data_IF_858222907102
#
_entry.id   IF_858222907102
#
_cell.length_a   1.000
_cell.length_b   1.000
_cell.length_c   1.000
_cell.angle_alpha   90.00
_cell.angle_beta   90.00
_cell.angle_gamma   90.00
#
_symmetry.space_group_name_H-M   'P 1'
#
loop_
_entity.id
_entity.type
_entity.pdbx_description
1 polymer ?
#
# COMPACT_ATOMS: atom_id res chain seq x y z
N UNK A 1 18.15 5.15 41.22
CA UNK A 1 18.42 6.35 40.83
C UNK A 1 18.16 6.35 39.85
N UNK A 2 17.03 6.99 39.18
CA UNK A 2 16.73 6.88 37.42
C UNK A 2 17.39 8.60 36.94
N UNK A 3 18.28 8.54 36.15
CA UNK A 3 18.62 9.66 35.72
C UNK A 3 17.87 9.78 33.90
N UNK A 4 17.37 10.84 33.65
CA UNK A 4 16.67 10.97 32.41
C UNK A 4 17.77 12.55 31.92
N UNK A 5 18.58 12.22 30.91
CA UNK A 5 18.98 12.96 30.52
C UNK A 5 18.48 13.48 29.00
N UNK A 6 18.15 14.80 28.47
CA UNK A 6 17.40 15.23 27.52
C UNK A 6 18.74 16.08 26.77
N UNK A 7 18.98 15.62 25.56
CA UNK A 7 20.39 16.61 25.28
C UNK A 7 19.30 16.51 23.24
N UNK A 8 19.54 17.62 22.89
CA UNK A 8 18.85 18.32 21.65
C UNK A 8 19.03 17.22 20.50
N UNK A 9 19.45 15.73 20.79
CA UNK A 9 20.18 15.23 19.47
C UNK A 9 19.42 13.87 20.29
N UNK A 10 19.26 13.58 21.60
CA UNK A 10 19.07 11.88 22.15
C UNK A 10 18.22 12.52 23.39
N UNK A 11 17.47 11.64 23.78
CA UNK A 11 16.42 11.40 24.86
C UNK A 11 17.73 9.75 25.51
N UNK A 12 18.18 9.97 26.39
CA UNK A 12 19.49 8.91 26.94
C UNK A 12 18.56 8.59 28.94
N UNK A 13 18.20 7.20 29.00
CA UNK A 13 17.45 7.06 30.22
C UNK A 13 18.39 6.30 30.58
N UNK A 14 18.72 6.68 31.70
CA UNK A 14 20.24 6.01 32.83
C UNK A 14 19.33 4.77 33.54
N UNK A 15 18.70 3.83 33.69
CA UNK A 15 18.67 2.93 35.11
C UNK A 15 19.82 1.78 35.52
N UNK A 16 20.12 1.98 36.82
CA UNK A 16 21.66 1.62 37.44
C UNK A 16 22.94 1.39 36.31
N UNK A 17 23.46 0.37 35.89
CA UNK A 17 23.89 -0.20 34.91
C UNK A 17 23.57 0.04 33.71
N UNK A 18 22.18 -0.49 33.00
CA UNK A 18 21.62 0.10 31.66
C UNK A 18 21.37 1.12 31.37
N UNK A 19 22.11 1.73 29.84
CA UNK A 19 21.74 2.78 29.25
C UNK A 19 21.14 2.45 28.23
N UNK A 20 19.69 3.08 27.83
CA UNK A 20 18.84 3.13 26.54
C UNK A 20 18.86 4.48 26.28
N UNK A 21 19.57 4.82 24.86
CA UNK A 21 19.35 5.61 24.22
C UNK A 21 18.74 5.83 23.08
N UNK A 22 17.87 6.81 23.11
CA UNK A 22 17.02 7.31 22.15
C UNK A 22 17.49 8.26 20.87
N UNK A 23 17.94 7.90 20.01
CA UNK A 23 18.49 9.40 19.20
C UNK A 23 17.41 10.14 18.57
N UNK A 24 17.47 11.29 18.52
CA UNK A 24 16.54 12.13 17.92
C UNK A 24 17.33 12.92 17.23
N UNK A 25 17.80 13.28 16.10
CA UNK A 25 18.41 13.42 15.15
C UNK A 25 17.22 14.49 13.96
N UNK A 26 17.18 15.45 13.95
CA UNK A 26 16.39 15.97 13.18
C UNK A 26 16.80 15.45 11.47
N UNK A 27 17.90 14.81 11.30
CA UNK A 27 18.42 15.16 9.93
C UNK A 27 18.31 13.50 9.26
N UNK A 28 18.27 12.58 10.37
CA UNK A 28 17.24 11.21 9.24
C UNK A 28 16.14 11.25 9.90
N UNK A 29 14.80 10.97 9.63
CA UNK A 29 13.61 10.66 9.63
C UNK A 29 13.42 9.13 10.38
N UNK A 30 14.10 8.46 10.59
CA UNK A 30 14.39 7.62 11.50
C UNK A 30 13.30 6.83 12.78
N UNK A 31 12.44 7.41 12.89
CA UNK A 31 12.11 7.02 13.96
C UNK A 31 10.05 7.13 13.45
N UNK A 32 10.77 5.57 12.44
CA UNK A 32 9.67 5.08 12.11
C UNK A 32 8.58 4.75 13.09
N UNK A 33 8.83 4.21 14.07
CA UNK A 33 8.01 4.20 15.78
C UNK A 33 7.14 5.59 15.69
N UNK A 34 7.78 6.73 15.41
CA UNK A 34 6.91 7.54 15.70
C UNK A 34 5.79 8.00 14.78
N UNK A 35 6.14 7.88 13.27
CA UNK A 35 5.00 7.82 12.67
C UNK A 35 4.39 6.80 12.72
N UNK A 36 4.43 5.65 12.74
CA UNK A 36 3.54 4.02 13.04
C UNK A 36 2.95 4.97 13.94
N UNK A 37 3.07 5.20 14.95
CA UNK A 37 2.09 5.50 16.48
C UNK A 37 1.29 6.84 15.91
N UNK A 38 1.84 7.99 14.92
CA UNK A 38 0.67 8.51 14.59
C UNK A 38 -0.47 7.96 13.63
N UNK A 39 0.05 7.22 12.51
CA UNK A 39 -0.72 6.68 11.49
C UNK A 39 -1.73 5.80 12.43
N UNK A 40 -1.65 5.09 13.83
CA UNK A 40 -2.55 4.55 14.37
C UNK A 40 -3.24 5.28 15.58
N UNK A 41 -2.72 6.34 15.85
CA UNK A 41 -3.30 7.70 17.16
C UNK A 41 -4.68 8.16 16.41
N UNK A 42 -4.17 8.67 15.34
CA UNK A 42 -4.72 9.70 14.35
C UNK A 42 -6.68 9.11 13.68
N UNK A 43 -6.62 7.89 13.83
CA UNK A 43 -7.82 7.82 13.12
C UNK A 43 -8.35 7.30 14.61
N UNK A 44 -7.91 6.94 15.90
CA UNK A 44 -8.79 6.55 17.19
C UNK A 44 -9.28 8.18 17.87
N UNK A 45 -8.04 9.28 17.36
CA UNK A 45 -8.46 10.81 17.31
C UNK A 45 -9.53 11.11 17.41
N UNK A 46 -9.75 10.68 15.52
CA UNK A 46 -10.58 11.32 14.62
C UNK A 46 -12.04 10.94 15.36
N UNK A 47 -11.63 9.64 15.52
CA UNK A 47 -13.27 8.76 15.87
C UNK A 47 -14.19 9.46 17.16
N UNK A 48 -13.11 10.57 17.82
CA UNK A 48 -13.94 10.87 18.90
C UNK A 48 -14.69 12.29 18.79
N UNK A 49 -13.47 12.72 17.87
CA UNK A 49 -13.43 14.19 17.41
C UNK A 49 -14.99 14.35 16.12
N UNK A 50 -14.81 13.98 15.38
CA UNK A 50 -15.29 13.79 13.81
C UNK A 50 -15.62 12.81 13.24
N UNK A 51 -16.58 11.72 13.54
CA UNK A 51 -16.58 10.53 12.86
C UNK A 51 -16.48 10.63 11.11
N UNK A 52 -16.77 11.81 10.63
CA UNK A 52 -16.79 11.90 9.11
C UNK A 52 -14.97 11.72 8.86
N UNK A 53 -14.72 12.31 9.39
CA UNK A 53 -12.66 12.20 8.79
C UNK A 53 -12.60 10.40 9.13
N UNK A 54 -13.07 9.98 9.46
CA UNK A 54 -12.93 8.52 9.44
C UNK A 54 -12.86 8.03 7.94
N UNK A 55 -14.17 7.81 7.19
CA UNK A 55 -14.25 8.15 6.17
C UNK A 55 -13.29 8.45 5.39
N UNK A 56 -12.96 9.77 5.30
CA UNK A 56 -11.39 10.22 4.02
C UNK A 56 -10.02 9.54 5.06
N UNK A 57 -10.12 9.35 6.24
CA UNK A 57 -8.60 8.88 6.14
C UNK A 57 -8.57 7.20 5.74
N UNK A 58 -9.95 6.34 5.58
CA UNK A 58 -10.03 5.25 4.77
C UNK A 58 -9.88 5.33 3.65
N UNK A 59 -10.18 5.83 3.18
CA UNK A 59 -10.65 6.73 1.53
C UNK A 59 -8.55 6.69 1.55
N UNK A 60 -8.28 7.60 2.10
CA UNK A 60 -6.45 7.96 1.75
C UNK A 60 -5.79 6.72 1.68
N UNK A 61 -6.04 6.04 3.32
CA UNK A 61 -5.04 4.87 3.27
C UNK A 61 -4.79 3.85 2.07
N UNK A 62 -6.10 3.69 1.55
CA UNK A 62 -6.58 2.68 0.25
C UNK A 62 -6.32 3.08 -1.14
N UNK A 63 -6.05 4.53 -1.21
CA UNK A 63 -4.92 4.90 -1.91
C UNK A 63 -3.67 5.59 -2.03
N UNK A 64 -3.20 5.35 -0.76
CA UNK A 64 -1.50 5.66 -0.08
C UNK A 64 -1.37 3.89 -0.52
N UNK A 65 -2.04 2.48 -0.46
CA UNK A 65 -1.91 1.53 -0.36
C UNK A 65 -1.69 0.93 -1.79
N UNK A 66 -2.22 1.54 -2.60
CA UNK A 66 -2.15 1.78 -4.13
C UNK A 66 -0.83 2.43 -4.63
N UNK A 67 -0.93 3.47 -4.32
CA UNK A 67 0.60 4.32 -4.98
C UNK A 67 1.71 3.87 -4.16
N UNK A 68 1.90 3.04 -3.35
CA UNK A 68 2.80 2.21 -2.43
C UNK A 68 3.71 1.39 -3.59
N UNK A 69 3.29 0.54 -3.97
CA UNK A 69 3.94 -0.63 -5.42
C UNK A 69 4.57 0.30 -6.31
N UNK A 70 3.58 1.60 -6.79
CA UNK A 70 4.47 2.39 -7.76
C UNK A 70 5.15 2.89 -7.34
N UNK A 71 5.44 3.87 -6.16
CA UNK A 71 6.23 4.55 -5.73
C UNK A 71 7.66 3.67 -5.44
N UNK A 72 7.51 2.63 -4.58
CA UNK A 72 8.68 1.36 -4.34
C UNK A 72 9.37 1.16 -5.51
N UNK A 73 8.31 0.83 -7.18
CA UNK A 73 9.16 0.26 -8.16
C UNK A 73 10.02 1.58 -8.70
N UNK A 74 9.29 2.85 -8.55
CA UNK A 74 9.89 3.80 -9.17
C UNK A 74 11.28 4.71 -8.68
N UNK A 75 11.47 4.03 -6.90
CA UNK A 75 12.11 4.49 -6.59
C UNK A 75 13.75 3.48 -6.50
N UNK A 76 12.90 1.88 -6.74
CA UNK A 76 14.11 0.91 -6.23
C UNK A 76 14.81 0.42 -7.95
N UNK A 77 14.02 0.72 -8.73
CA UNK A 77 14.52 0.83 -10.36
C UNK A 77 14.55 1.95 -11.49
N UNK A 78 14.53 2.98 -10.76
CA UNK A 78 14.07 4.03 -11.71
C UNK A 78 13.40 4.32 -12.58
N UNK A 79 12.67 3.56 -13.22
CA UNK A 79 11.53 2.96 -13.94
C UNK A 79 10.07 3.67 -13.44
N UNK A 80 9.35 4.13 -14.67
CA UNK A 80 8.22 3.87 -14.15
C UNK A 80 7.46 2.77 -14.73
N UNK A 81 6.35 2.24 -13.66
CA UNK A 81 5.83 1.27 -13.99
C UNK A 81 4.27 1.49 -13.84
N UNK A 82 3.70 0.68 -14.61
CA UNK A 82 1.70 1.49 -14.62
C UNK A 82 1.52 0.08 -14.40
N UNK A 83 1.97 -1.03 -14.40
CA UNK A 83 1.75 -2.47 -14.12
C UNK A 83 0.62 -2.87 -12.61
N UNK A 84 1.16 -1.80 -11.45
CA UNK A 84 0.31 -1.97 -10.36
C UNK A 84 -1.11 -1.82 -10.13
N UNK A 85 -1.78 -1.22 -11.29
CA UNK A 85 -3.12 -0.74 -11.35
C UNK A 85 -3.87 -2.02 -11.83
N UNK A 86 -3.28 -2.81 -12.86
CA UNK A 86 -3.87 -3.44 -13.43
C UNK A 86 -3.98 -4.59 -12.44
N UNK A 87 -2.81 -5.16 -11.99
CA UNK A 87 -3.29 -5.46 -10.85
C UNK A 87 -4.48 -5.93 -9.37
N UNK A 88 -3.94 -4.87 -9.21
CA UNK A 88 -5.43 -4.29 -8.37
C UNK A 88 -6.38 -4.21 -8.59
N UNK A 89 -6.53 -3.91 -10.22
CA UNK A 89 -7.84 -4.40 -10.74
C UNK A 89 -8.32 -5.90 -10.56
N UNK A 90 -7.53 -6.76 -11.32
CA UNK A 90 -7.29 -8.34 -10.97
C UNK A 90 -8.27 -8.81 -9.61
N UNK A 91 -7.24 -8.49 -8.71
CA UNK A 91 -7.86 -8.73 -7.57
C UNK A 91 -8.97 -8.05 -7.12
N UNK A 92 -9.42 -6.83 -7.27
CA UNK A 92 -10.36 -6.00 -6.98
C UNK A 92 -11.51 -6.98 -7.34
N UNK A 93 -11.44 -7.35 -8.78
CA UNK A 93 -12.73 -7.86 -9.61
C UNK A 93 -13.18 -9.31 -9.23
N UNK A 94 -11.57 -9.97 -8.48
CA UNK A 94 -11.63 -11.17 -7.87
C UNK A 94 -12.48 -11.45 -6.61
N UNK A 95 -12.09 -10.33 -5.77
CA UNK A 95 -12.61 -10.75 -4.78
C UNK A 95 -14.43 -9.72 -4.85
N UNK A 96 -14.94 -9.13 -5.54
CA UNK A 96 -15.95 -8.41 -5.95
C UNK A 96 -17.33 -10.06 -6.61
N UNK A 97 -16.59 -10.49 -7.88
CA UNK A 97 -17.49 -11.71 -8.24
C UNK A 97 -17.50 -12.74 -7.24
N UNK A 98 -15.98 -13.17 -6.40
CA UNK A 98 -16.87 -14.27 -5.63
C UNK A 98 -17.62 -14.10 -4.23
N UNK A 99 -17.77 -12.60 -3.80
CA UNK A 99 -18.51 -12.23 -3.23
C UNK A 99 -20.01 -12.33 -3.71
N UNK A 100 -20.09 -11.56 -4.20
CA UNK A 100 -21.46 -11.80 -5.45
C UNK A 100 -22.06 -13.61 -5.61
N UNK A 101 -21.29 -14.50 -5.93
CA UNK A 101 -21.59 -15.62 -6.37
C UNK A 101 -21.23 -16.67 -4.94
N UNK A 102 -20.69 -16.49 -4.05
CA UNK A 102 -20.93 -17.06 -2.77
C UNK A 102 -21.03 -16.21 -1.54
N UNK A 103 -21.43 -14.71 -1.80
CA UNK A 103 -21.77 -14.28 -0.16
C UNK A 103 -20.55 -14.01 0.60
N UNK A 104 -19.50 -14.37 0.21
CA UNK A 104 -18.32 -14.41 1.21
C UNK A 104 -17.51 -12.61 0.97
N UNK A 105 -17.21 -12.77 2.86
CA UNK A 105 -16.72 -11.67 3.43
C UNK A 105 -15.21 -11.68 2.63
N UNK A 106 -14.79 -10.06 3.25
CA UNK A 106 -13.46 -9.39 2.61
C UNK A 106 -12.47 -10.60 3.05
N UNK A 107 -12.26 -11.03 4.22
CA UNK A 107 -11.21 -11.58 4.52
C UNK A 107 -11.25 -13.24 3.99
N UNK A 108 -12.26 -13.61 3.18
CA UNK A 108 -12.31 -14.99 3.03
C UNK A 108 -11.82 -14.76 1.34
N UNK A 109 -12.43 -13.61 0.52
CA UNK A 109 -12.29 -13.37 -0.41
C UNK A 109 -10.26 -12.92 -0.75
N UNK A 110 -9.79 -12.59 -0.03
CA UNK A 110 -8.54 -11.68 0.35
C UNK A 110 -7.13 -12.66 -0.67
N UNK A 111 -7.59 -14.52 -0.15
CA UNK A 111 -6.54 -14.99 -0.69
C UNK A 111 -6.37 -15.45 -2.25
N UNK A 112 -8.19 -15.90 -2.43
CA UNK A 112 -8.00 -15.85 -3.90
C UNK A 112 -7.74 -14.78 -5.03
N UNK A 113 -8.34 -13.35 -4.51
CA UNK A 113 -7.35 -11.67 -4.74
C UNK A 113 -6.36 -12.11 -5.01
N UNK A 114 -5.68 -12.31 -3.95
CA UNK A 114 -4.29 -12.41 -4.05
C UNK A 114 -3.18 -13.26 -5.32
N UNK A 115 -4.12 -14.76 -5.57
CA UNK A 115 -3.47 -15.74 -5.61
C UNK A 115 -4.26 -15.70 -7.88
N UNK A 116 -5.23 -14.65 -8.00
CA UNK A 116 -5.81 -14.43 -9.14
C UNK A 116 -4.04 -13.65 -9.44
N UNK A 117 -4.36 -12.38 -8.90
CA UNK A 117 -3.39 -11.37 -9.19
C UNK A 117 -1.78 -11.99 -9.52
N UNK A 118 -1.29 -12.87 -8.62
CA UNK A 118 -0.47 -13.71 -8.80
C UNK A 118 -0.13 -14.09 -10.18
N UNK A 119 -1.06 -14.90 -10.48
CA UNK A 119 -1.42 -16.02 -11.61
C UNK A 119 -1.36 -14.61 -12.81
N UNK A 120 -2.19 -13.49 -12.65
CA UNK A 120 -2.03 -12.50 -14.07
C UNK A 120 -0.67 -11.83 -14.21
N UNK A 121 0.30 -11.75 -12.83
CA UNK A 121 1.27 -11.51 -12.81
C UNK A 121 2.23 -11.87 -13.53
N UNK A 122 2.12 -13.83 -13.43
CA UNK A 122 3.01 -14.34 -13.79
C UNK A 122 2.54 -14.74 -15.30
N UNK A 123 1.75 -14.81 -16.35
CA UNK A 123 1.13 -14.36 -17.26
C UNK A 123 1.87 -13.18 -18.24
N UNK A 124 1.77 -12.15 -17.28
CA UNK A 124 1.69 -10.97 -18.15
C UNK A 124 3.98 -10.62 -17.55
N UNK A 125 4.33 -11.02 -17.15
CA UNK A 125 5.75 -11.15 -16.67
C UNK A 125 6.57 -11.01 -17.93
N UNK A 126 6.52 -12.09 -18.98
CA UNK A 126 7.31 -11.99 -20.39
C UNK A 126 6.88 -11.08 -20.91
N UNK A 127 5.86 -10.22 -20.88
CA UNK A 127 5.96 -9.50 -22.43
C UNK A 127 6.02 -8.21 -21.23
N UNK A 128 6.21 -7.95 -20.21
CA UNK A 128 7.14 -6.97 -19.71
C UNK A 128 8.65 -6.78 -19.44
N UNK A 129 9.22 -8.46 -19.04
CA UNK A 129 10.55 -8.75 -19.23
C UNK A 129 11.31 -7.83 -20.56
N UNK A 130 10.33 -8.21 -21.76
CA UNK A 130 10.94 -8.18 -23.05
C UNK A 130 11.02 -6.04 -23.47
N UNK A 131 10.50 -6.00 -22.86
CA UNK A 131 10.78 -4.50 -23.28
C UNK A 131 11.60 -3.52 -22.40
N UNK A 132 12.28 -2.56 -23.08
CA UNK A 132 13.36 -1.31 -22.42
C UNK A 132 13.22 0.02 -22.41
N UNK A 133 13.31 0.50 -21.53
CA UNK A 133 13.22 1.90 -21.81
C UNK A 133 11.80 2.48 -21.94
N UNK A 134 11.41 3.69 -22.76
CA UNK A 134 10.09 4.09 -22.83
C UNK A 134 9.02 2.83 -23.06
N UNK A 135 9.11 2.07 -23.97
CA UNK A 135 8.50 1.09 -24.14
C UNK A 135 8.07 0.17 -23.07
N UNK A 136 8.80 0.01 -22.40
CA UNK A 136 8.44 -0.67 -20.75
C UNK A 136 7.44 0.20 -20.14
N UNK A 137 7.33 1.30 -20.21
CA UNK A 137 6.28 2.16 -19.53
C UNK A 137 5.21 2.28 -20.78
N UNK A 138 4.85 2.46 -22.11
CA UNK A 138 3.69 2.27 -22.28
C UNK A 138 3.40 1.34 -22.05
N UNK A 139 3.83 -0.14 -22.88
CA UNK A 139 3.34 -1.70 -22.70
C UNK A 139 2.80 -1.73 -21.13
N UNK A 140 3.02 -1.42 -20.01
CA UNK A 140 2.95 -1.68 -18.51
C UNK A 140 1.89 -0.92 -18.17
N UNK A 141 1.11 0.66 -19.10
CA UNK A 141 0.66 1.75 -19.29
C UNK A 141 -0.74 1.03 -20.11
N UNK A 142 -0.63 0.13 -21.23
CA UNK A 142 -1.18 -0.79 -22.08
C UNK A 142 -2.43 -1.63 -21.39
N UNK A 143 -1.85 -2.29 -20.70
CA UNK A 143 -2.57 -3.27 -18.98
C UNK A 143 -3.77 -2.81 -18.96
N UNK A 144 -3.36 -1.64 -17.55
CA UNK A 144 -4.77 -1.20 -17.15
C UNK A 144 -5.93 -0.35 -18.18
N UNK A 145 -5.37 -0.47 -19.39
CA UNK A 145 -6.06 0.39 -20.20
C UNK A 145 -7.13 -0.47 -20.75
N UNK A 146 -6.15 -1.57 -20.94
CA UNK A 146 -6.91 -2.46 -21.80
C UNK A 146 -8.06 -3.45 -21.00
N UNK A 147 -7.32 -3.75 -19.56
CA UNK A 147 -8.74 -3.78 -18.84
C UNK A 147 -9.54 -2.87 -18.57
N UNK A 148 -9.46 -2.13 -18.12
CA UNK A 148 -10.75 -1.27 -18.24
C UNK A 148 -11.41 -1.16 -19.26
N UNK A 149 -11.05 -1.06 -20.91
CA UNK A 149 -11.91 -1.62 -21.91
C UNK A 149 -12.53 -2.71 -21.66
N UNK A 150 -12.47 -4.10 -21.41
CA UNK A 150 -12.62 -5.35 -21.30
C UNK A 150 -13.80 -5.31 -19.91
N UNK A 151 -13.43 -4.12 -18.78
CA UNK A 151 -14.57 -3.98 -18.02
C UNK A 151 -15.88 -3.43 -18.46
N UNK A 152 -15.67 -2.17 -19.60
CA UNK A 152 -16.95 -2.11 -20.07
C UNK A 152 -17.70 -2.59 -20.82
N UNK A 153 -16.88 -3.96 -21.57
CA UNK A 153 -17.82 -4.58 -22.82
C UNK A 153 -18.41 -5.35 -21.71
N UNK A 154 -18.06 -6.26 -20.36
CA UNK A 154 -18.66 -6.78 -19.55
C UNK A 154 -18.85 -6.05 -18.45
N UNK A 155 -20.14 -5.39 -18.58
CA UNK A 155 -20.63 -4.57 -17.11
C UNK A 155 -21.82 -5.75 -16.83
N UNK A 156 -21.79 -6.27 -17.43
CA UNK A 156 -23.12 -7.72 -17.16
C UNK A 156 -23.18 -8.69 -16.40
N UNK A 157 -21.78 -8.53 -15.86
CA UNK A 157 -21.57 -10.06 -15.34
C UNK A 157 -21.28 -9.65 -13.64
N UNK A 158 -21.69 -8.28 -13.16
CA UNK A 158 -22.21 -7.80 -11.48
C UNK A 158 -24.00 -8.42 -11.26
N UNK A 159 -24.57 -8.85 -12.62
CA UNK A 159 -25.91 -9.24 -12.31
C UNK A 159 -26.23 -10.28 -11.17
#
# INVERSE_FOLDING_TARGET
MVETELKRDRIVIRLGTRKWEWTLEPRYWRNTLFWALFLVIAPVIAYFVNPGLINTMISANIYAAIAMPLALMTIGTGRMNFGPQFYIGVGGYTAALLSIAYGWGPLTTLPFAILMSMLAALLFSPLVIMARGLYYVLLTLLLPLVFLEVTFIYTDIFK
#
